data_IF_475053261675
#
_entry.id   IF_475053261675
#
_cell.length_a   1.000
_cell.length_b   1.000
_cell.length_c   1.000
_cell.angle_alpha   90.00
_cell.angle_beta   90.00
_cell.angle_gamma   90.00
#
_symmetry.space_group_name_H-M   'P 1'
#
loop_
_entity.id
_entity.type
_entity.pdbx_description
1 polymer ?
#
# COMPACT_ATOMS: atom_id res chain seq x y z
N UNK A 1 6.03 -0.56 -21.57
CA UNK A 1 6.36 -1.25 -19.65
C UNK A 1 6.13 -2.47 -20.23
N UNK A 2 6.61 -3.89 -19.79
CA UNK A 2 6.25 -5.17 -19.61
C UNK A 2 4.79 -5.13 -18.88
N UNK A 3 3.96 -6.03 -19.40
CA UNK A 3 2.79 -5.78 -18.64
C UNK A 3 2.85 -6.64 -17.22
N UNK A 4 4.03 -6.86 -17.02
CA UNK A 4 4.12 -7.45 -15.22
C UNK A 4 4.36 -6.27 -14.77
N UNK A 5 5.04 -5.20 -14.99
CA UNK A 5 5.04 -3.90 -14.54
C UNK A 5 4.06 -3.21 -14.37
N UNK A 6 3.07 -2.74 -15.20
CA UNK A 6 1.99 -2.46 -15.31
C UNK A 6 1.13 -3.06 -14.31
N UNK A 7 0.95 -4.58 -13.92
CA UNK A 7 0.00 -4.79 -13.62
C UNK A 7 0.37 -4.55 -12.01
N UNK A 8 1.73 -5.11 -11.96
CA UNK A 8 2.05 -4.72 -10.34
C UNK A 8 1.79 -3.33 -10.05
N UNK A 9 1.87 -2.06 -10.86
CA UNK A 9 1.75 -0.47 -10.36
C UNK A 9 0.27 -0.40 -10.41
N UNK A 10 -0.61 -1.10 -10.71
CA UNK A 10 -2.31 -1.07 -11.06
C UNK A 10 -2.41 -1.43 -9.41
N UNK A 11 -1.52 -2.56 -9.32
CA UNK A 11 -2.27 -3.79 -8.06
C UNK A 11 -1.83 -2.51 -6.59
N UNK A 12 -0.64 -1.76 -7.01
CA UNK A 12 0.17 -0.81 -5.61
C UNK A 12 -0.72 0.59 -5.69
N UNK A 13 -1.12 0.88 -6.77
CA UNK A 13 -2.31 2.09 -6.83
C UNK A 13 -3.27 0.95 -5.75
N UNK A 14 -3.84 0.63 -6.33
CA UNK A 14 -5.03 -0.14 -5.97
C UNK A 14 -5.40 -0.27 -4.42
N UNK A 15 -3.78 -0.89 -3.98
CA UNK A 15 -3.78 -1.08 -2.16
C UNK A 15 -4.03 0.41 -1.17
N UNK A 16 -3.06 1.15 -2.33
CA UNK A 16 -2.81 2.71 -1.73
C UNK A 16 -4.24 3.39 -1.61
N UNK A 17 -5.48 3.26 -2.74
CA UNK A 17 -6.39 4.17 -2.69
C UNK A 17 -7.47 3.63 -1.90
N UNK A 18 -7.43 2.04 -1.30
CA UNK A 18 -8.32 1.23 -0.79
C UNK A 18 -7.98 1.37 0.86
N UNK A 19 -6.39 1.64 1.41
CA UNK A 19 -5.62 2.53 2.47
C UNK A 19 -6.19 4.13 2.73
N UNK A 20 -6.79 4.75 2.03
CA UNK A 20 -6.85 5.98 2.05
C UNK A 20 -8.24 6.46 2.42
N UNK A 21 -9.35 4.77 1.54
CA UNK A 21 -10.41 5.42 1.59
C UNK A 21 -11.50 4.06 2.79
N UNK A 22 -10.86 3.31 2.65
CA UNK A 22 -11.49 2.29 3.58
C UNK A 22 -11.86 2.82 5.30
N UNK A 23 -13.23 2.22 5.09
CA UNK A 23 -13.43 2.82 7.30
C UNK A 23 -13.26 1.29 7.45
N UNK A 24 -12.39 0.61 7.36
CA UNK A 24 -12.09 -0.71 8.04
C UNK A 24 -11.59 0.19 9.09
N UNK A 25 -11.72 0.29 10.84
CA UNK A 25 -10.94 1.02 11.89
C UNK A 25 -9.55 0.95 11.78
N UNK A 26 -9.26 0.50 13.21
CA UNK A 26 -7.74 0.17 13.52
C UNK A 26 -6.89 -0.92 13.36
N UNK A 27 -7.20 -1.60 12.39
CA UNK A 27 -6.80 -2.64 11.60
C UNK A 27 -6.55 -2.70 10.13
N UNK A 28 -7.11 -1.16 9.42
CA UNK A 28 -6.85 -1.12 8.12
C UNK A 28 -5.36 -1.10 7.50
N UNK A 29 -4.31 -0.15 8.25
CA UNK A 29 -3.03 -0.26 8.01
C UNK A 29 -2.31 -1.09 7.91
N UNK A 30 -2.75 -2.67 9.02
CA UNK A 30 -1.97 -3.84 9.09
C UNK A 30 -2.57 -4.80 8.16
N UNK A 31 -3.95 -4.43 7.55
CA UNK A 31 -4.13 -5.11 6.69
C UNK A 31 -3.68 -4.49 5.33
N UNK A 32 -3.92 -3.05 5.03
CA UNK A 32 -2.80 -2.91 4.09
C UNK A 32 -1.01 -3.42 3.52
N UNK A 33 -0.63 -3.21 4.74
CA UNK A 33 0.55 -3.53 4.81
C UNK A 33 0.42 -5.21 4.50
N UNK A 34 -0.09 -5.92 5.21
CA UNK A 34 -0.18 -7.39 4.52
C UNK A 34 -0.38 -7.65 3.01
N UNK A 35 -1.08 -7.12 2.24
CA UNK A 35 -1.76 -7.07 1.25
C UNK A 35 -0.09 -6.52 0.33
N UNK A 36 0.57 -5.27 0.75
CA UNK A 36 1.43 -5.32 0.03
C UNK A 36 2.47 -5.69 0.02
N UNK A 37 3.00 -6.79 1.37
CA UNK A 37 4.14 -7.01 1.05
C UNK A 37 3.77 -8.86 0.31
N UNK A 38 2.59 -9.56 0.14
CA UNK A 38 2.18 -10.46 -0.31
C UNK A 38 2.87 -10.17 -2.11
N UNK A 39 2.24 -8.76 -2.54
CA UNK A 39 2.17 -8.18 -4.17
C UNK A 39 3.68 -8.03 -4.51
N UNK A 40 4.58 -7.45 -3.20
CA UNK A 40 5.90 -7.36 -3.60
C UNK A 40 6.72 -8.57 -3.46
N UNK A 41 5.81 -9.97 -2.52
CA UNK A 41 6.49 -11.28 -2.80
C UNK A 41 6.75 -12.12 -3.85
N UNK A 42 5.05 -11.61 -4.70
CA UNK A 42 4.89 -12.12 -5.87
C UNK A 42 5.57 -11.47 -6.85
N UNK A 43 5.92 -10.56 -6.74
CA UNK A 43 6.96 -9.62 -7.64
C UNK A 43 8.18 -9.41 -7.70
N UNK A 44 9.27 -10.43 -7.83
CA UNK A 44 10.88 -10.04 -7.01
C UNK A 44 11.04 -9.37 -8.12
N UNK A 45 12.06 -8.38 -7.65
CA UNK A 45 12.92 -7.80 -8.87
C UNK A 45 12.37 -6.25 -9.46
N UNK A 46 10.82 -6.39 -9.15
CA UNK A 46 10.34 -4.67 -9.63
C UNK A 46 10.37 -3.83 -8.34
N UNK A 47 10.58 -4.20 -7.31
CA UNK A 47 11.04 -2.95 -6.18
C UNK A 47 12.34 -3.54 -5.38
N UNK A 48 13.23 -3.20 -5.64
CA UNK A 48 14.09 -3.02 -4.64
C UNK A 48 13.47 -2.84 -3.10
N UNK A 49 14.64 -3.85 -2.16
CA UNK A 49 14.26 -3.57 -0.96
C UNK A 49 14.31 -1.95 -0.70
N UNK A 50 14.97 -0.98 -0.91
CA UNK A 50 14.99 0.28 -0.45
C UNK A 50 13.65 1.21 -0.88
N UNK A 51 13.18 0.76 -2.18
CA UNK A 51 11.31 1.25 -2.16
C UNK A 51 10.71 0.49 -1.62
N UNK A 52 10.61 -1.11 -1.10
CA UNK A 52 9.57 -1.48 -0.57
C UNK A 52 9.56 -0.55 0.64
N UNK A 53 10.63 -0.35 1.43
CA UNK A 53 11.07 0.25 2.90
C UNK A 53 10.30 1.74 2.63
N UNK A 54 10.39 2.41 1.45
CA UNK A 54 9.67 3.54 1.53
C UNK A 54 8.69 4.10 1.35
N UNK A 55 7.79 2.99 0.57
CA UNK A 55 6.07 2.58 0.61
C UNK A 55 5.63 2.24 2.27
N UNK A 56 6.49 1.24 2.70
CA UNK A 56 5.69 0.57 4.14
C UNK A 56 6.22 2.15 5.08
N UNK A 57 7.12 2.88 5.05
CA UNK A 57 7.26 4.02 6.07
C UNK A 57 6.24 5.23 5.52
N UNK A 58 5.59 5.16 3.86
CA UNK A 58 4.34 5.95 3.62
C UNK A 58 3.56 5.17 4.29
N UNK A 59 2.79 4.23 4.29
CA UNK A 59 2.01 3.55 4.95
C UNK A 59 1.63 3.42 6.69
N UNK A 60 2.85 3.75 6.86
CA UNK A 60 2.80 3.60 8.24
C UNK A 60 2.86 5.49 8.90
N UNK A 61 3.17 6.21 7.89
CA UNK A 61 2.81 7.62 8.14
C UNK A 61 1.08 7.86 8.19
N UNK A 62 0.43 7.26 7.12
CA UNK A 62 -0.78 7.57 7.17
C UNK A 62 -1.54 6.45 7.66
N UNK A 63 -1.03 5.35 9.54
CA UNK A 63 -1.50 5.62 10.32
C UNK A 63 -1.40 6.41 11.30
N UNK A 64 -0.37 7.44 11.25
CA UNK A 64 -0.23 8.13 12.69
C UNK A 64 -1.14 9.75 11.87
N UNK A 65 -1.37 9.83 10.77
CA UNK A 65 -2.80 10.72 10.58
C UNK A 65 -4.22 10.15 10.31
N UNK A 66 -5.31 10.60 11.34
CA UNK A 66 -6.50 10.35 11.20
C UNK A 66 -6.70 10.78 9.44
N UNK A 67 -7.72 9.31 9.15
CA UNK A 67 -8.04 9.13 7.67
C UNK A 67 -8.73 10.88 7.54
N UNK A 68 -8.72 11.11 6.38
CA UNK A 68 -9.21 12.87 5.99
C UNK A 68 -10.85 12.35 5.51
N UNK A 69 -11.48 11.16 5.72
CA UNK A 69 -12.46 10.73 5.76
C UNK A 69 -13.19 10.92 7.31
N UNK A 70 -12.40 11.52 7.98
CA UNK A 70 -12.93 12.00 9.50
C UNK A 70 -12.98 13.73 9.22
N UNK A 71 -13.96 14.42 8.56
CA UNK A 71 -14.60 15.38 8.14
C UNK A 71 -15.93 15.83 7.71
N UNK A 72 -16.61 15.07 8.36
CA UNK A 72 -18.56 15.56 8.85
C UNK A 72 -18.67 15.99 10.20
#
# INVERSE_FOLDING_TARGET
MSDKKERFQQALELIIDGLSLSEAGAGRVKAGRYVLELLVADNPGLLDSEKTKAIQSIIAMAEEQESPAFRL
#
